data_IF_486722552923
#
_entry.id   IF_486722552923
#
_cell.length_a   1.000
_cell.length_b   1.000
_cell.length_c   1.000
_cell.angle_alpha   90.00
_cell.angle_beta   90.00
_cell.angle_gamma   90.00
#
_symmetry.space_group_name_H-M   'P 1'
#
loop_
_entity.id
_entity.type
_entity.pdbx_description
1 polymer ?
#
# COMPACT_ATOMS: atom_id res chain seq x y z
N UNK A 1 13.74 59.21 34.55
CA UNK A 1 13.70 57.82 34.68
C UNK A 1 13.10 56.50 33.97
N UNK A 2 12.52 56.98 33.07
CA UNK A 2 11.41 55.53 32.61
C UNK A 2 12.39 54.88 31.38
N UNK A 3 13.51 55.66 31.26
CA UNK A 3 14.24 54.22 30.09
C UNK A 3 15.28 53.81 31.01
N UNK A 4 15.85 53.93 31.69
CA UNK A 4 16.96 52.71 32.63
C UNK A 4 16.42 51.57 33.02
N UNK A 5 14.95 51.68 33.87
CA UNK A 5 14.56 50.51 33.87
C UNK A 5 14.12 49.53 33.15
N UNK A 6 13.80 49.56 31.68
CA UNK A 6 14.00 48.70 30.87
C UNK A 6 15.36 47.92 30.13
N UNK A 7 16.32 48.87 30.30
CA UNK A 7 17.57 48.33 29.90
C UNK A 7 18.11 47.37 30.77
N UNK A 8 17.85 47.75 32.55
CA UNK A 8 18.23 46.53 33.80
C UNK A 8 17.58 45.32 33.32
N UNK A 9 16.03 45.26 33.20
CA UNK A 9 14.97 43.99 32.61
C UNK A 9 15.88 43.21 31.51
N UNK A 10 16.04 43.79 30.56
CA UNK A 10 16.28 43.11 29.71
C UNK A 10 17.40 42.52 29.57
N UNK A 11 18.96 43.11 30.23
CA UNK A 11 19.95 42.14 30.40
C UNK A 11 19.94 41.28 31.60
N UNK A 12 18.57 41.29 32.88
CA UNK A 12 18.72 40.78 33.80
C UNK A 12 17.79 39.21 33.23
N UNK A 13 17.43 39.27 32.15
CA UNK A 13 16.64 38.39 31.42
C UNK A 13 17.08 37.45 30.87
N UNK A 14 18.55 38.16 29.78
CA UNK A 14 19.51 37.64 29.60
C UNK A 14 20.17 36.29 30.11
N UNK A 15 20.71 36.63 31.48
CA UNK A 15 21.73 35.28 32.10
C UNK A 15 20.66 34.55 32.81
N UNK A 16 19.55 34.20 32.58
CA UNK A 16 19.03 32.96 32.90
C UNK A 16 18.61 31.83 32.11
N UNK A 17 18.92 32.21 30.25
CA UNK A 17 19.12 31.36 29.28
C UNK A 17 20.63 30.72 29.50
N UNK A 18 20.44 29.51 30.62
CA UNK A 18 21.13 28.16 30.30
C UNK A 18 20.87 27.49 29.69
N UNK A 19 21.70 26.78 28.87
CA UNK A 19 21.35 25.45 27.98
C UNK A 19 20.91 24.41 28.36
N UNK A 20 19.87 24.26 28.65
CA UNK A 20 19.27 23.35 28.90
C UNK A 20 18.43 22.74 27.98
N UNK A 21 20.04 21.54 27.20
CA UNK A 21 19.06 20.84 26.57
C UNK A 21 18.88 19.51 27.14
N UNK A 22 17.48 19.31 27.96
CA UNK A 22 16.79 18.44 28.04
C UNK A 22 16.71 17.54 26.90
N UNK A 23 17.65 16.50 26.99
CA UNK A 23 17.08 14.93 26.27
C UNK A 23 16.06 15.18 26.31
N UNK A 24 15.23 15.04 25.89
CA UNK A 24 13.46 14.33 26.05
C UNK A 24 13.48 11.99 26.56
N UNK A 25 14.38 12.42 27.22
CA UNK A 25 14.73 10.60 28.30
C UNK A 25 15.28 10.71 28.90
N UNK A 26 15.44 9.41 29.59
CA UNK A 26 16.10 9.13 30.90
C UNK A 26 17.74 8.87 30.93
N UNK A 27 18.45 9.74 31.71
CA UNK A 27 19.54 9.33 31.55
C UNK A 27 20.24 8.74 32.37
N UNK A 28 21.47 7.92 32.11
CA UNK A 28 22.29 7.09 33.06
C UNK A 28 24.06 7.46 32.90
N UNK A 29 24.36 8.22 34.24
CA UNK A 29 26.14 8.02 34.41
C UNK A 29 26.65 6.83 35.10
N UNK A 30 27.53 6.97 35.12
CA UNK A 30 28.57 6.14 35.52
C UNK A 30 29.69 6.44 36.62
N UNK A 31 29.78 6.10 37.92
CA UNK A 31 30.93 6.23 38.50
C UNK A 31 32.39 6.54 37.71
N UNK A 32 32.56 5.41 36.87
CA UNK A 32 33.86 5.35 36.02
C UNK A 32 33.50 4.59 34.67
N UNK A 33 34.50 5.21 33.42
CA UNK A 33 34.00 4.76 31.99
C UNK A 33 35.05 3.39 31.91
N UNK A 34 35.53 3.16 32.86
CA UNK A 34 36.50 1.80 32.39
C UNK A 34 36.73 1.00 34.24
N UNK A 35 36.31 -0.48 34.06
CA UNK A 35 36.64 -1.40 35.03
C UNK A 35 36.70 -2.56 34.48
N UNK A 36 37.93 -3.36 35.11
CA UNK A 36 38.03 -5.45 34.72
C UNK A 36 36.94 -5.76 35.52
N UNK A 37 36.55 -7.08 35.10
CA UNK A 37 35.93 -8.08 35.72
C UNK A 37 35.72 -8.32 37.15
N UNK A 38 35.00 -8.55 37.21
CA UNK A 38 34.88 -8.68 39.19
C UNK A 38 35.14 -7.25 39.82
N UNK A 39 35.26 -6.13 38.90
CA UNK A 39 34.81 -5.11 39.59
C UNK A 39 33.68 -4.60 40.00
N UNK A 40 33.47 -3.35 40.34
CA UNK A 40 32.24 -3.13 40.74
C UNK A 40 32.11 -0.93 39.88
N UNK A 41 30.73 -0.69 38.96
CA UNK A 41 30.44 0.71 38.83
C UNK A 41 29.49 0.81 39.68
N UNK A 42 29.38 2.56 39.87
CA UNK A 42 28.51 2.88 40.39
C UNK A 42 27.67 3.43 38.86
N UNK A 43 26.31 2.79 38.72
CA UNK A 43 25.62 3.15 38.36
C UNK A 43 24.19 4.38 38.71
N UNK A 44 24.15 5.78 38.20
CA UNK A 44 23.28 6.49 38.87
C UNK A 44 22.29 6.86 37.31
N UNK A 45 20.64 7.08 37.79
CA UNK A 45 20.03 7.36 36.36
C UNK A 45 19.09 8.59 37.13
N UNK A 46 18.88 9.54 36.31
CA UNK A 46 17.96 10.32 36.38
C UNK A 46 16.30 10.89 35.42
N UNK A 47 15.30 11.19 35.71
CA UNK A 47 14.50 11.44 34.69
C UNK A 47 13.80 10.05 34.07
N UNK A 48 13.64 8.87 34.86
CA UNK A 48 12.71 7.95 35.13
C UNK A 48 11.59 8.24 35.39
N UNK A 49 10.70 6.91 35.23
CA UNK A 49 9.47 7.27 35.94
C UNK A 49 9.65 7.01 37.61
N UNK A 50 9.12 7.91 37.99
CA UNK A 50 9.08 7.23 39.79
C UNK A 50 8.58 6.12 40.22
N UNK A 51 9.16 5.42 41.39
CA UNK A 51 9.08 4.28 41.81
C UNK A 51 9.08 2.90 40.85
N UNK A 52 9.39 3.35 40.14
CA UNK A 52 9.54 2.18 38.61
C UNK A 52 10.71 1.13 38.71
N UNK A 53 10.13 -0.10 38.48
CA UNK A 53 11.76 -0.95 39.19
C UNK A 53 12.14 -0.84 37.12
N UNK A 54 13.77 -0.90 37.40
CA UNK A 54 14.61 -0.97 36.42
C UNK A 54 15.68 -2.06 36.68
N UNK A 55 15.78 -2.74 35.36
CA UNK A 55 17.27 -3.72 35.36
C UNK A 55 18.55 -3.06 35.00
N UNK A 56 19.46 -3.30 35.45
CA UNK A 56 20.57 -2.61 34.77
C UNK A 56 21.42 -4.16 34.76
N UNK A 57 22.57 -4.00 33.26
CA UNK A 57 23.04 -5.00 32.95
C UNK A 57 24.21 -4.59 32.09
N UNK A 58 25.32 -5.46 32.18
CA UNK A 58 26.24 -4.76 31.26
C UNK A 58 26.34 -5.62 29.79
N UNK A 59 26.53 -4.87 28.65
CA UNK A 59 26.17 -5.22 26.83
C UNK A 59 26.83 -5.40 26.19
N UNK A 60 27.80 -6.31 25.42
CA UNK A 60 28.48 -6.41 24.65
C UNK A 60 27.58 -6.16 23.14
N UNK A 61 29.01 -5.63 21.98
CA UNK A 61 27.82 -5.25 21.00
C UNK A 61 26.64 -4.11 20.86
N UNK A 62 27.21 -2.89 21.70
CA UNK A 62 26.68 -1.82 21.91
C UNK A 62 26.91 -0.72 22.05
N UNK A 63 26.50 0.31 21.89
CA UNK A 63 26.91 1.66 22.43
C UNK A 63 25.88 2.90 22.54
N UNK A 64 26.02 3.77 23.45
CA UNK A 64 24.77 4.62 23.72
C UNK A 64 23.99 5.12 22.33
N UNK A 65 24.65 5.21 21.17
CA UNK A 65 23.69 5.71 20.27
C UNK A 65 23.01 4.73 19.79
N UNK A 66 23.11 3.40 19.55
CA UNK A 66 23.19 2.35 18.87
C UNK A 66 22.01 1.28 19.71
N UNK A 67 22.33 1.42 20.74
CA UNK A 67 21.67 0.30 21.97
C UNK A 67 22.39 -1.05 21.95
N UNK A 68 21.66 -1.73 22.53
CA UNK A 68 21.80 -3.14 22.90
C UNK A 68 21.72 -4.16 21.64
N UNK A 69 22.40 -4.19 20.78
CA UNK A 69 22.46 -4.84 19.47
C UNK A 69 22.41 -6.75 19.87
N UNK A 70 21.00 -7.22 19.48
CA UNK A 70 20.51 -8.61 20.01
C UNK A 70 20.09 -8.74 21.35
N UNK A 71 19.98 -7.47 21.51
CA UNK A 71 18.61 -7.33 23.17
C UNK A 71 19.57 -8.26 24.40
N UNK A 72 19.10 -8.76 24.84
CA UNK A 72 19.27 -9.64 26.14
C UNK A 72 20.31 -10.14 26.28
N UNK A 73 20.22 -11.34 24.94
CA UNK A 73 21.21 -12.62 24.79
C UNK A 73 22.73 -11.81 24.88
N UNK A 74 22.77 -10.64 24.72
CA UNK A 74 23.98 -9.81 24.41
C UNK A 74 24.82 -9.10 25.73
N UNK A 75 23.91 -9.59 26.99
CA UNK A 75 24.56 -9.04 27.76
C UNK A 75 24.54 -10.16 28.83
N UNK A 76 25.22 -9.87 30.17
CA UNK A 76 25.92 -10.29 31.15
C UNK A 76 24.22 -10.65 32.44
N UNK A 77 23.14 -11.44 31.75
CA UNK A 77 22.42 -12.10 32.74
C UNK A 77 22.57 -12.12 34.15
N UNK A 78 23.56 -12.53 34.32
CA UNK A 78 23.88 -13.22 36.07
C UNK A 78 24.41 -12.42 37.05
N UNK A 79 24.82 -11.41 36.35
CA UNK A 79 25.25 -10.43 36.92
C UNK A 79 24.13 -9.09 37.47
N UNK A 80 23.87 -8.94 36.67
CA UNK A 80 22.60 -8.03 36.42
C UNK A 80 22.33 -7.55 37.85
N UNK A 81 21.48 -6.04 37.68
CA UNK A 81 21.11 -5.66 39.06
C UNK A 81 20.01 -5.34 38.80
N UNK A 82 18.61 -5.53 39.67
CA UNK A 82 17.82 -4.79 39.26
C UNK A 82 17.46 -3.49 40.63
N UNK A 83 16.90 -2.55 40.13
CA UNK A 83 17.00 -1.58 41.46
C UNK A 83 15.30 -0.31 40.50
N UNK A 84 15.14 0.00 41.92
CA UNK A 84 13.54 0.87 41.84
C UNK A 84 14.36 2.03 42.09
N UNK A 85 13.67 3.08 41.13
CA UNK A 85 13.94 4.67 41.33
C UNK A 85 12.69 5.18 42.36
N UNK A 86 13.31 5.98 43.03
CA UNK A 86 12.56 7.26 44.14
C UNK A 86 11.53 8.02 43.40
N UNK A 87 11.02 8.47 44.53
CA UNK A 87 9.86 9.34 44.11
C UNK A 87 10.11 10.50 43.10
N UNK A 88 11.44 10.81 42.95
CA UNK A 88 12.16 12.06 42.19
C UNK A 88 12.26 11.03 40.66
N UNK A 89 11.97 10.05 40.46
CA UNK A 89 12.84 9.28 38.95
C UNK A 89 14.32 8.83 38.84
N UNK A 90 14.99 9.01 40.44
CA UNK A 90 16.10 8.87 40.58
C UNK A 90 16.52 7.48 40.80
N UNK A 91 18.20 6.97 40.97
CA UNK A 91 18.35 5.95 41.33
C UNK A 91 20.17 6.05 41.53
N UNK A 92 20.65 5.55 42.39
CA UNK A 92 21.73 4.63 42.27
C UNK A 92 22.32 3.82 43.09
N UNK A 93 23.39 2.90 41.95
CA UNK A 93 23.05 1.46 42.51
C UNK A 93 24.50 0.91 42.00
N UNK A 94 25.47 -0.28 43.11
CA UNK A 94 26.38 -0.49 42.48
C UNK A 94 26.17 -1.81 41.19
N UNK A 95 26.96 -2.00 39.92
CA UNK A 95 26.57 -3.12 39.03
C UNK A 95 28.56 -3.66 38.84
N UNK A 96 28.22 -5.05 39.46
CA UNK A 96 29.38 -5.21 38.93
C UNK A 96 29.60 -5.75 37.08
N UNK A 97 30.91 -5.45 37.67
CA UNK A 97 31.44 -5.92 36.05
C UNK A 97 31.85 -6.90 35.65
N UNK A 98 30.81 -7.39 34.85
CA UNK A 98 31.17 -8.91 33.96
C UNK A 98 31.36 -8.85 33.04
N UNK A 99 31.80 -9.97 32.05
CA UNK A 99 32.08 -10.20 30.44
C UNK A 99 30.75 -10.36 30.02
N UNK A 100 30.24 -9.87 29.02
CA UNK A 100 29.32 -9.79 28.32
C UNK A 100 29.89 -11.44 27.18
N UNK A 101 28.42 -12.08 26.86
CA UNK A 101 28.75 -12.77 26.06
C UNK A 101 29.09 -12.69 24.54
N UNK A 102 29.31 -11.53 23.81
CA UNK A 102 29.62 -11.07 22.57
C UNK A 102 30.90 -9.95 22.89
N UNK A 103 31.35 -10.02 21.99
CA UNK A 103 32.23 -8.76 22.80
C UNK A 103 32.52 -7.49 22.29
N UNK A 104 32.94 -6.41 23.03
CA UNK A 104 32.74 -4.92 23.37
C UNK A 104 32.38 -4.42 21.63
N UNK A 105 32.29 -2.87 21.28
CA UNK A 105 31.70 -2.10 22.20
C UNK A 105 30.95 -2.35 23.53
N UNK A 106 31.11 -1.32 24.86
CA UNK A 106 30.53 -2.47 25.99
C UNK A 106 29.45 -1.21 25.94
N UNK A 107 28.33 -1.37 26.68
CA UNK A 107 27.50 -0.81 27.55
C UNK A 107 26.83 -1.09 28.81
N UNK A 108 26.51 -0.15 29.82
CA UNK A 108 25.76 -0.16 30.93
C UNK A 108 24.56 -0.12 30.60
N UNK A 109 23.56 -1.22 30.14
CA UNK A 109 22.31 -1.01 29.85
C UNK A 109 20.87 -0.93 30.87
N UNK A 110 20.58 0.02 31.30
CA UNK A 110 18.97 0.04 31.76
C UNK A 110 18.10 0.19 31.38
N UNK A 111 16.99 -0.46 31.84
CA UNK A 111 16.07 -0.54 31.20
C UNK A 111 14.58 -1.01 31.94
N UNK A 112 13.79 -0.48 32.22
CA UNK A 112 12.17 -0.78 33.00
C UNK A 112 11.74 -2.08 32.49
N UNK A 113 11.46 -2.76 33.53
CA UNK A 113 11.06 -3.92 33.80
C UNK A 113 9.74 -4.45 33.60
N UNK A 114 9.34 -3.21 33.97
CA UNK A 114 8.10 -3.47 34.08
C UNK A 114 7.12 -1.82 33.73
N UNK A 115 5.95 -2.40 33.32
CA UNK A 115 5.45 -1.14 32.59
C UNK A 115 5.55 -0.39 31.47
N UNK A 116 5.36 0.99 31.21
CA UNK A 116 5.80 1.70 29.54
C UNK A 116 7.47 1.67 29.45
N UNK A 117 7.75 1.35 28.36
CA UNK A 117 9.14 0.90 28.05
C UNK A 117 10.04 2.37 28.19
N UNK A 118 11.00 2.35 28.91
CA UNK A 118 12.03 3.61 28.98
C UNK A 118 13.83 2.74 29.65
N UNK A 119 14.29 3.30 28.36
CA UNK A 119 15.95 2.77 28.54
C UNK A 119 17.16 3.51 28.17
N UNK A 120 18.00 3.67 28.99
CA UNK A 120 19.65 4.88 28.40
C UNK A 120 20.65 3.50 28.59
N UNK A 121 21.45 3.71 28.00
CA UNK A 121 22.90 3.40 27.75
C UNK A 121 23.88 4.36 28.42
N UNK A 122 24.68 3.62 28.69
CA UNK A 122 26.13 4.44 29.30
C UNK A 122 27.23 3.71 28.94
N UNK A 123 28.65 4.31 27.78
CA UNK A 123 29.71 3.38 27.77
C UNK A 123 30.24 2.83 28.52
N UNK A 124 30.73 1.68 28.39
CA UNK A 124 31.57 1.10 29.49
C UNK A 124 32.75 -0.01 29.08
N UNK A 125 33.94 0.50 29.20
CA UNK A 125 35.38 -0.14 28.86
C UNK A 125 35.47 -1.07 29.65
N UNK A 126 34.85 -2.81 29.20
CA UNK A 126 35.41 -3.64 30.15
C UNK A 126 36.70 -3.73 29.65
N UNK A 127 37.92 -3.78 30.78
CA UNK A 127 39.17 -4.24 30.42
C UNK A 127 39.59 -5.48 30.39
N UNK A 128 40.27 -5.78 29.87
CA UNK A 128 40.44 -7.28 28.85
C UNK A 128 39.67 -8.46 28.19
N UNK A 129 38.84 -7.42 28.08
CA UNK A 129 37.18 -8.09 26.95
C UNK A 129 37.64 -7.61 25.68
N UNK A 130 37.54 -8.63 24.99
CA UNK A 130 37.81 -8.75 23.06
C UNK A 130 36.77 -7.33 22.60
N UNK A 131 37.05 -6.39 21.78
CA UNK A 131 36.57 -5.13 20.71
C UNK A 131 36.50 -5.82 19.58
N UNK A 132 35.25 -5.86 19.04
CA UNK A 132 35.28 -5.88 17.46
C UNK A 132 34.03 -4.45 17.61
N UNK A 133 34.30 -4.65 15.66
CA UNK A 133 33.42 -3.54 15.46
C UNK A 133 32.04 -4.15 15.14
N UNK A 134 31.61 -2.73 15.80
CA UNK A 134 29.75 -2.69 15.40
C UNK A 134 29.17 -3.87 13.75
N UNK A 135 28.10 -4.68 13.80
CA UNK A 135 27.81 -4.29 12.32
C UNK A 135 27.39 -3.01 11.85
N UNK A 136 27.41 -3.05 10.51
CA UNK A 136 26.82 -1.93 9.83
C UNK A 136 25.64 -1.31 10.07
N UNK A 137 25.24 -0.16 10.09
CA UNK A 137 24.13 0.12 10.05
C UNK A 137 23.81 0.22 9.30
N UNK A 138 22.53 -1.27 9.10
CA UNK A 138 21.57 -0.81 8.26
C UNK A 138 20.43 0.27 8.44
N UNK A 139 21.02 1.88 8.25
CA UNK A 139 19.98 2.68 8.11
C UNK A 139 18.54 2.30 7.28
N UNK A 140 17.51 2.45 7.68
CA UNK A 140 16.37 1.91 6.73
C UNK A 140 16.57 2.63 5.99
N UNK A 141 16.66 2.07 5.02
CA UNK A 141 16.43 2.50 3.42
C UNK A 141 14.18 2.95 3.22
N UNK A 142 14.53 4.14 2.95
CA UNK A 142 13.16 4.72 3.09
C UNK A 142 12.81 4.74 1.74
N UNK A 143 11.52 3.94 1.82
CA UNK A 143 11.10 3.92 0.07
C UNK A 143 9.61 5.36 -0.23
N UNK A 144 9.78 6.24 -1.00
CA UNK A 144 8.82 6.64 -1.03
C UNK A 144 8.29 6.78 -2.69
N UNK A 145 6.98 6.66 -2.94
CA UNK A 145 6.24 6.70 -3.87
C UNK A 145 6.44 8.15 -4.53
N UNK A 146 7.18 8.36 -5.98
CA UNK A 146 7.55 9.61 -6.81
C UNK A 146 6.90 10.33 -7.70
N UNK A 147 5.75 9.12 -8.08
CA UNK A 147 5.12 9.46 -9.36
C UNK A 147 3.61 8.78 -9.06
N UNK A 148 2.54 9.35 -9.63
CA UNK A 148 1.18 8.77 -9.73
C UNK A 148 1.00 7.54 -10.40
N UNK A 149 0.36 6.75 -9.55
CA UNK A 149 0.62 5.20 -9.60
C UNK A 149 -0.42 4.79 -10.95
N UNK A 150 -0.36 3.91 -11.68
CA UNK A 150 -0.94 3.62 -12.72
C UNK A 150 -1.48 2.16 -12.93
N UNK A 151 -2.73 2.06 -13.30
CA UNK A 151 -2.86 0.03 -13.76
C UNK A 151 -2.70 0.58 -15.31
N UNK A 152 -1.94 -0.37 -15.80
CA UNK A 152 -1.56 -0.71 -17.38
C UNK A 152 -2.14 -1.56 -17.81
N UNK A 153 -2.66 -1.77 -19.02
CA UNK A 153 -3.13 -3.39 -19.46
C UNK A 153 -4.37 -3.40 -19.75
N UNK A 154 -5.10 -4.01 -20.64
CA UNK A 154 -6.17 -3.76 -21.57
C UNK A 154 -6.46 -5.58 -21.25
N UNK A 155 -7.82 -5.55 -21.11
CA UNK A 155 -8.71 -6.92 -21.22
C UNK A 155 -9.07 -7.69 -22.76
N UNK A 156 -8.75 -9.04 -23.27
CA UNK A 156 -8.87 -9.82 -24.69
C UNK A 156 -10.69 -10.25 -24.65
N UNK A 157 -10.28 -11.17 -25.99
CA UNK A 157 -10.98 -11.85 -26.18
C UNK A 157 -12.02 -12.91 -25.00
N UNK A 158 -10.48 -13.19 -24.50
CA UNK A 158 -10.59 -14.46 -23.43
C UNK A 158 -10.97 -14.05 -21.95
N UNK A 159 -11.05 -12.79 -21.79
CA UNK A 159 -11.73 -11.92 -20.58
C UNK A 159 -13.27 -11.77 -20.77
N UNK A 160 -13.63 -11.54 -22.06
CA UNK A 160 -14.78 -11.30 -22.34
C UNK A 160 -15.29 -13.04 -22.37
N UNK A 161 -14.80 -14.02 -22.06
CA UNK A 161 -15.11 -15.46 -21.93
C UNK A 161 -14.83 -15.96 -20.64
N UNK A 162 -14.59 -14.97 -19.78
CA UNK A 162 -14.24 -14.79 -18.36
C UNK A 162 -12.79 -15.84 -17.77
N UNK A 163 -12.07 -15.98 -18.98
CA UNK A 163 -10.82 -15.57 -18.12
C UNK A 163 -10.55 -14.56 -16.89
N UNK A 164 -9.40 -15.18 -16.23
CA UNK A 164 -8.82 -14.09 -14.84
C UNK A 164 -7.60 -12.86 -15.93
N UNK A 165 -8.64 -11.68 -15.38
CA UNK A 165 -8.11 -10.38 -15.89
C UNK A 165 -7.00 -10.12 -15.24
N UNK A 166 -6.22 -9.50 -15.76
CA UNK A 166 -4.74 -9.14 -15.43
C UNK A 166 -4.18 -8.03 -15.69
N UNK A 167 -3.85 -6.93 -15.09
CA UNK A 167 -3.25 -5.75 -15.66
C UNK A 167 -1.80 -5.75 -14.78
N UNK A 168 -0.87 -4.08 -14.85
CA UNK A 168 0.67 -4.03 -14.60
C UNK A 168 0.25 -2.96 -13.75
N UNK A 169 0.47 -2.93 -12.39
CA UNK A 169 0.82 -1.77 -11.67
C UNK A 169 1.55 -1.12 -12.20
N UNK A 170 2.22 0.02 -12.45
CA UNK A 170 3.29 0.81 -12.83
C UNK A 170 3.58 2.15 -11.78
N UNK A 171 4.48 1.95 -10.72
CA UNK A 171 4.82 3.28 -10.00
C UNK A 171 6.90 3.48 -10.13
N UNK A 172 6.38 4.62 -9.48
CA UNK A 172 8.12 4.86 -9.58
C UNK A 172 8.07 5.32 -8.34
N UNK A 173 9.20 4.41 -7.64
CA UNK A 173 9.65 4.46 -6.09
C UNK A 173 11.26 5.45 -5.93
N UNK A 174 11.03 5.67 -4.94
CA UNK A 174 12.48 6.87 -4.85
C UNK A 174 13.02 6.22 -3.36
N UNK A 175 14.81 5.70 -3.56
CA UNK A 175 14.98 5.55 -1.87
C UNK A 175 15.50 7.23 -1.23
N UNK A 176 14.50 7.57 -0.42
CA UNK A 176 14.84 9.17 0.50
C UNK A 176 15.46 8.95 2.28
N UNK A 177 15.93 7.29 2.04
CA UNK A 177 16.71 7.09 2.99
C UNK A 177 18.30 7.31 2.36
N UNK A 178 19.31 7.00 3.45
CA UNK A 178 21.07 7.19 3.34
C UNK A 178 21.48 5.72 2.98
N UNK A 179 20.83 4.74 2.84
CA UNK A 179 21.27 2.95 2.76
C UNK A 179 20.68 2.77 1.51
N UNK A 180 21.14 2.09 0.76
CA UNK A 180 20.90 1.05 -0.24
C UNK A 180 19.53 0.05 0.17
N UNK A 181 18.50 0.02 -0.50
CA UNK A 181 17.24 -0.87 0.00
C UNK A 181 17.66 -2.28 -0.98
N UNK A 182 17.80 -3.65 -0.91
CA UNK A 182 18.21 -4.42 -1.68
C UNK A 182 16.79 -5.15 -1.58
N UNK A 183 16.58 -5.40 -3.31
CA UNK A 183 15.15 -7.06 -3.03
C UNK A 183 14.13 -6.47 -2.37
N UNK A 184 13.12 -4.90 -2.09
CA UNK A 184 11.90 -4.67 -1.55
C UNK A 184 10.88 -5.77 -2.01
N UNK A 185 10.06 -5.95 -0.83
CA UNK A 185 8.97 -6.80 -1.05
C UNK A 185 7.81 -5.66 -0.77
N UNK A 186 6.91 -6.18 -1.62
CA UNK A 186 5.40 -5.11 -1.91
C UNK A 186 4.13 -6.26 -1.45
N UNK A 187 3.82 -5.55 -0.84
CA UNK A 187 2.12 -6.30 -0.91
C UNK A 187 1.18 -5.46 -1.94
N UNK A 188 0.85 -6.57 -2.79
CA UNK A 188 -0.72 -5.88 -3.68
C UNK A 188 -1.82 -6.80 -2.92
N UNK A 189 -2.47 -5.68 -2.46
CA UNK A 189 -3.82 -6.13 -2.09
C UNK A 189 -4.90 -5.87 -3.22
N UNK A 190 -5.81 -7.04 -3.78
CA UNK A 190 -7.08 -6.79 -4.26
C UNK A 190 -8.45 -6.68 -3.55
N UNK A 191 -9.12 -5.79 -3.40
CA UNK A 191 -10.12 -5.73 -2.69
C UNK A 191 -11.51 -5.57 -3.77
N UNK A 192 -12.76 -6.34 -3.80
CA UNK A 192 -13.76 -6.17 -4.52
C UNK A 192 -14.74 -5.17 -3.13
N UNK A 193 -15.60 -3.98 -3.84
CA UNK A 193 -16.56 -3.50 -2.70
C UNK A 193 -15.97 -3.44 -1.48
N UNK A 194 -16.58 -3.76 -0.35
CA UNK A 194 -16.35 -3.41 1.04
C UNK A 194 -15.46 -4.96 2.11
N UNK A 195 -14.98 -5.44 0.77
CA UNK A 195 -14.10 -7.15 1.05
C UNK A 195 -12.74 -6.11 1.47
N UNK A 196 -12.38 -7.32 2.52
CA UNK A 196 -10.94 -6.77 3.13
C UNK A 196 -10.29 -7.53 1.63
N UNK A 197 -8.91 -6.92 1.47
CA UNK A 197 -8.29 -6.99 0.11
C UNK A 197 -7.37 -8.40 0.13
N UNK A 198 -7.65 -9.31 -0.61
CA UNK A 198 -6.62 -10.26 -0.27
C UNK A 198 -5.10 -9.57 -1.23
N UNK A 199 -4.29 -10.47 -0.04
CA UNK A 199 -2.57 -9.59 -0.09
C UNK A 199 -1.99 -10.52 -0.82
N UNK A 200 -1.20 -10.15 -1.82
CA UNK A 200 0.10 -10.98 -2.75
C UNK A 200 0.95 -10.28 -2.14
N UNK A 201 2.01 -11.46 -1.94
CA UNK A 201 3.47 -10.77 -2.24
C UNK A 201 4.33 -10.80 -3.39
N UNK A 202 5.10 -9.65 -3.54
CA UNK A 202 5.78 -9.50 -4.80
C UNK A 202 7.23 -8.74 -4.67
N UNK A 203 8.26 -9.73 -4.48
CA UNK A 203 10.04 -9.15 -4.26
C UNK A 203 10.00 -8.78 -5.72
N UNK A 204 10.19 -7.34 -6.00
CA UNK A 204 11.38 -6.64 -7.09
C UNK A 204 12.57 -7.05 -6.87
N UNK A 205 13.32 -7.85 -7.69
CA UNK A 205 15.00 -8.08 -7.99
C UNK A 205 15.38 -6.80 -8.30
N UNK A 206 16.29 -5.78 -7.31
CA UNK A 206 17.26 -4.96 -7.83
C UNK A 206 17.76 -4.06 -6.17
N UNK A 207 18.51 -3.12 -6.52
CA UNK A 207 19.13 -2.55 -5.44
C UNK A 207 19.03 -1.29 -5.73
N UNK A 208 18.42 -0.47 -4.34
CA UNK A 208 17.63 0.95 -5.02
C UNK A 208 18.72 1.56 -3.93
N UNK A 209 19.72 2.44 -4.84
CA UNK A 209 20.84 3.01 -3.88
C UNK A 209 20.20 4.51 -3.39
N UNK A 210 20.64 5.31 -2.24
CA UNK A 210 20.35 6.51 -1.82
C UNK A 210 19.85 7.59 -3.34
N UNK A 211 18.84 8.22 -2.92
CA UNK A 211 18.50 9.31 -3.67
C UNK A 211 18.13 8.84 -5.18
N UNK A 212 18.26 7.42 -5.64
CA UNK A 212 17.96 6.93 -6.69
C UNK A 212 16.62 6.82 -7.05
N UNK A 213 15.74 6.37 -8.09
CA UNK A 213 14.28 6.26 -8.21
C UNK A 213 14.24 5.35 -9.03
N UNK A 214 13.37 3.93 -9.49
CA UNK A 214 13.05 3.03 -10.42
C UNK A 214 11.56 2.89 -10.70
N UNK A 215 11.54 2.81 -11.76
CA UNK A 215 10.17 2.38 -12.20
C UNK A 215 9.75 0.75 -12.02
N UNK A 216 8.92 0.32 -11.36
CA UNK A 216 8.22 -0.90 -10.71
C UNK A 216 7.13 -1.25 -11.91
N UNK A 217 7.00 -2.45 -11.78
CA UNK A 217 5.86 -2.79 -12.56
C UNK A 217 5.72 -3.95 -12.23
N UNK A 218 4.66 -4.65 -11.08
CA UNK A 218 3.51 -5.30 -10.73
C UNK A 218 2.66 -6.16 -11.33
N UNK A 219 2.82 -7.19 -11.69
CA UNK A 219 1.47 -7.82 -12.25
C UNK A 219 0.45 -8.13 -11.07
N UNK A 220 -0.44 -7.67 -10.99
CA UNK A 220 -1.88 -7.81 -10.70
C UNK A 220 -3.11 -9.01 -11.35
N UNK A 221 -3.19 -9.82 -10.85
CA UNK A 221 -4.43 -10.43 -11.55
C UNK A 221 -5.46 -10.51 -10.96
N UNK A 222 -6.93 -10.84 -11.15
CA UNK A 222 -7.97 -11.58 -10.36
C UNK A 222 -8.57 -12.64 -10.75
N UNK A 223 -9.23 -13.03 -9.89
CA UNK A 223 -9.54 -14.22 -10.40
C UNK A 223 -10.64 -14.48 -11.60
N UNK A 224 -11.10 -15.70 -12.11
CA UNK A 224 -11.80 -16.03 -13.08
C UNK A 224 -12.94 -15.59 -13.02
N UNK A 225 -13.56 -14.70 -14.21
CA UNK A 225 -14.67 -14.41 -13.92
C UNK A 225 -15.02 -13.19 -13.36
N UNK A 226 -14.13 -12.80 -12.72
CA UNK A 226 -14.41 -10.87 -12.02
C UNK A 226 -14.76 -10.16 -12.73
N UNK A 227 -15.48 -9.84 -12.59
CA UNK A 227 -16.36 -8.26 -12.68
C UNK A 227 -16.78 -7.28 -11.73
N UNK A 228 -17.14 -6.27 -12.39
CA UNK A 228 -17.50 -5.29 -11.67
C UNK A 228 -16.34 -4.16 -10.81
N UNK A 229 -16.42 -3.07 -9.75
CA UNK A 229 -15.36 -2.56 -9.16
C UNK A 229 -14.64 -3.06 -8.29
N UNK A 230 -13.25 -2.83 -8.88
CA UNK A 230 -12.17 -3.50 -7.91
C UNK A 230 -10.88 -2.80 -7.19
N UNK A 231 -10.45 -2.33 -6.62
CA UNK A 231 -9.71 -1.63 -5.80
C UNK A 231 -8.16 -2.39 -5.24
N UNK A 232 -6.97 -1.81 -6.46
CA UNK A 232 -5.85 -2.61 -6.18
C UNK A 232 -5.15 -1.48 -4.87
N UNK A 233 -4.60 -1.74 -3.58
CA UNK A 233 -3.91 -1.43 -3.02
C UNK A 233 -2.70 -1.57 -2.89
N UNK A 234 -1.50 -0.54 -3.05
CA UNK A 234 0.23 -1.15 -2.50
C UNK A 234 0.42 -0.84 -1.43
N UNK A 235 1.00 -2.23 -0.44
CA UNK A 235 1.61 -1.88 0.53
C UNK A 235 2.99 -1.55 0.74
N UNK A 236 3.85 -1.35 1.81
CA UNK A 236 5.17 -1.59 1.99
C UNK A 236 5.79 -1.23 3.31
N UNK A 237 6.24 -2.31 4.05
CA UNK A 237 6.56 -2.19 5.34
C UNK A 237 5.54 -1.39 6.29
N UNK A 238 4.46 -1.71 6.12
CA UNK A 238 3.08 -1.60 6.72
C UNK A 238 2.28 -0.39 6.64
N UNK A 239 2.84 0.48 5.17
CA UNK A 239 2.39 1.30 5.01
C UNK A 239 1.83 1.33 3.42
N UNK A 240 0.52 2.06 3.64
CA UNK A 240 -0.46 1.94 2.37
C UNK A 240 0.44 2.86 1.35
N UNK A 241 0.78 2.40 0.03
CA UNK A 241 1.93 3.25 -1.15
C UNK A 241 1.13 4.11 -1.75
N UNK A 242 -0.07 3.42 -2.40
CA UNK A 242 -0.83 3.65 -3.35
C UNK A 242 -2.59 2.95 -3.17
N UNK A 243 -3.17 3.52 -3.83
CA UNK A 243 -4.62 2.90 -4.06
C UNK A 243 -4.98 3.50 -5.62
N UNK A 244 -5.34 2.02 -6.32
CA UNK A 244 -5.77 2.69 -7.38
C UNK A 244 -7.47 2.00 -7.86
N UNK A 245 -8.16 2.20 -8.41
CA UNK A 245 -9.43 1.69 -9.10
C UNK A 245 -9.47 0.94 -10.32
N UNK A 246 -9.93 -0.11 -10.26
CA UNK A 246 -10.22 -0.74 -11.56
C UNK A 246 -11.62 -1.35 -11.82
N UNK A 247 -12.26 -0.89 -12.94
CA UNK A 247 -13.07 -1.16 -13.77
C UNK A 247 -12.76 -2.29 -14.65
N UNK A 248 -13.48 -3.82 -14.12
CA UNK A 248 -13.53 -4.74 -15.44
C UNK A 248 -14.73 -5.09 -15.82
N UNK A 249 -14.70 -5.44 -17.00
CA UNK A 249 -16.00 -5.69 -18.16
C UNK A 249 -16.80 -6.95 -17.50
N UNK A 250 -17.61 -6.96 -17.91
CA UNK A 250 -18.80 -8.31 -17.54
C UNK A 250 -18.64 -9.48 -19.07
N UNK A 251 -18.51 -10.79 -18.14
CA UNK A 251 -18.20 -11.24 -19.53
C UNK A 251 -19.34 -11.89 -20.01
N UNK A 252 -19.44 -11.28 -21.09
CA UNK A 252 -20.83 -11.81 -21.67
C UNK A 252 -20.94 -12.91 -22.68
N UNK A 253 -19.84 -13.27 -22.93
CA UNK A 253 -19.10 -14.19 -24.17
C UNK A 253 -19.84 -15.93 -24.31
N UNK A 254 -19.88 -16.23 -22.95
CA UNK A 254 -20.43 -17.27 -22.35
C UNK A 254 -22.43 -17.02 -22.48
N UNK A 255 -22.51 -15.95 -22.44
CA UNK A 255 -24.04 -16.17 -22.33
C UNK A 255 -24.60 -15.38 -23.86
N UNK A 256 -23.72 -14.94 -24.55
CA UNK A 256 -23.83 -14.34 -26.00
C UNK A 256 -24.08 -15.94 -26.96
N UNK A 257 -22.79 -16.97 -26.42
CA UNK A 257 -22.86 -17.73 -26.71
C UNK A 257 -23.89 -18.93 -27.22
N UNK A 258 -24.33 -19.25 -25.84
CA UNK A 258 -25.65 -19.79 -25.64
C UNK A 258 -26.68 -19.26 -26.72
N UNK A 259 -27.29 -18.08 -26.44
CA UNK A 259 -27.75 -17.24 -27.11
C UNK A 259 -28.30 -17.76 -28.22
N UNK A 260 -26.46 -17.66 -28.78
CA UNK A 260 -26.50 -17.92 -30.60
C UNK A 260 -27.28 -19.12 -30.79
N UNK A 261 -25.94 -20.09 -29.75
CA UNK A 261 -26.96 -21.28 -30.38
C UNK A 261 -27.65 -21.55 -29.82
N UNK A 262 -28.81 -21.62 -29.36
CA UNK A 262 -30.15 -21.57 -28.50
C UNK A 262 -31.29 -21.00 -30.48
N UNK A 263 -30.54 -19.64 -30.62
CA UNK A 263 -31.72 -19.06 -32.31
C UNK A 263 -30.96 -20.58 -33.53
N UNK A 264 -29.76 -20.24 -33.38
CA UNK A 264 -28.83 -20.99 -34.57
C UNK A 264 -29.46 -22.74 -34.69
N UNK A 265 -29.06 -23.29 -33.88
CA UNK A 265 -29.52 -24.83 -34.04
C UNK A 265 -31.28 -24.98 -33.75
N UNK A 266 -32.28 -24.59 -33.51
CA UNK A 266 -33.09 -24.52 -33.95
C UNK A 266 -33.46 -24.58 -35.40
N UNK A 267 -33.08 -22.92 -35.94
CA UNK A 267 -33.39 -22.11 -36.91
C UNK A 267 -32.71 -23.21 -38.05
N UNK A 268 -31.31 -24.17 -37.73
CA UNK A 268 -30.92 -24.67 -39.23
C UNK A 268 -31.63 -26.17 -38.91
N UNK A 269 -31.96 -26.66 -37.95
CA UNK A 269 -33.22 -28.12 -37.66
C UNK A 269 -34.35 -27.31 -38.71
N UNK A 270 -35.03 -26.40 -38.23
CA UNK A 270 -36.26 -25.89 -39.46
C UNK A 270 -36.01 -25.83 -40.39
N UNK A 271 -34.90 -25.21 -40.68
CA UNK A 271 -34.65 -25.00 -42.37
C UNK A 271 -34.42 -26.40 -42.76
N UNK A 272 -33.74 -27.39 -42.20
CA UNK A 272 -33.09 -28.93 -42.67
C UNK A 272 -34.72 -29.78 -42.79
N UNK A 273 -35.55 -29.68 -42.03
CA UNK A 273 -37.28 -29.94 -41.74
C UNK A 273 -37.82 -29.40 -42.93
N UNK A 274 -37.43 -28.34 -43.36
CA UNK A 274 -38.50 -27.73 -44.52
C UNK A 274 -37.59 -28.08 -45.95
N UNK A 275 -36.63 -28.19 -46.13
CA UNK A 275 -35.77 -28.84 -47.14
C UNK A 275 -36.10 -30.22 -47.51
N UNK A 276 -36.38 -31.06 -46.44
CA UNK A 276 -36.71 -32.63 -46.14
C UNK A 276 -38.60 -32.83 -46.38
N UNK A 277 -39.04 -31.69 -46.09
CA UNK A 277 -40.21 -31.78 -46.63
C UNK A 277 -40.63 -31.45 -48.06
N UNK A 278 -40.20 -30.21 -48.57
CA UNK A 278 -40.32 -29.82 -49.64
C UNK A 278 -39.42 -30.67 -50.92
N UNK A 279 -38.59 -31.81 -50.38
CA UNK A 279 -38.19 -32.90 -51.35
C UNK A 279 -38.70 -34.20 -51.32
N UNK A 280 -39.84 -34.73 -50.39
CA UNK A 280 -40.70 -35.89 -49.99
C UNK A 280 -41.84 -35.27 -50.84
N UNK A 281 -42.31 -33.72 -50.69
CA UNK A 281 -43.48 -33.38 -51.22
C UNK A 281 -43.66 -33.74 -52.68
N UNK A 282 -44.64 -35.20 -52.96
CA UNK A 282 -44.93 -35.23 -54.15
C UNK A 282 -45.46 -34.06 -55.25
N UNK A 283 -44.36 -34.08 -56.20
CA UNK A 283 -44.66 -32.53 -57.41
C UNK A 283 -45.56 -33.19 -57.51
N UNK A 284 -46.85 -32.46 -57.53
CA UNK A 284 -48.07 -32.31 -58.17
C UNK A 284 -47.69 -32.39 -59.56
N UNK A 285 -48.14 -33.08 -60.65
CA UNK A 285 -48.07 -33.00 -61.84
C UNK A 285 -48.24 -31.15 -62.18
N UNK A 286 -47.84 -31.17 -62.86
CA UNK A 286 -48.30 -29.56 -63.53
C UNK A 286 -49.57 -29.54 -64.38
N UNK A 287 -50.63 -29.10 -64.06
CA UNK A 287 -51.65 -29.00 -64.61
C UNK A 287 -51.41 -28.08 -66.03
N UNK A 288 -51.23 -28.87 -67.25
CA UNK A 288 -51.52 -28.48 -68.12
C UNK A 288 -51.79 -26.87 -68.64
N UNK A 289 -51.13 -26.14 -68.23
CA UNK A 289 -51.16 -24.63 -69.27
C UNK A 289 -51.34 -24.55 -70.56
N UNK A 290 -52.47 -25.12 -70.85
CA UNK A 290 -52.77 -24.53 -72.43
C UNK A 290 -51.60 -24.32 -73.65
N UNK A 291 -51.84 -25.65 -74.73
CA UNK A 291 -51.59 -25.34 -75.49
C UNK A 291 -50.75 -23.87 -76.64
N UNK A 292 -49.65 -24.08 -76.76
CA UNK A 292 -48.71 -23.63 -77.76
C UNK A 292 -49.53 -23.50 -79.09
N UNK A 293 -49.80 -22.84 -80.01
CA UNK A 293 -50.25 -22.89 -81.11
C UNK A 293 -49.05 -22.56 -81.43
N UNK A 294 -48.49 -22.72 -82.81
CA UNK A 294 -47.28 -22.54 -83.52
C UNK A 294 -47.32 -21.17 -84.37
N UNK A 295 -47.15 -20.09 -84.23
CA UNK A 295 -47.10 -19.19 -85.43
C UNK A 295 -45.80 -18.93 -85.88
N UNK A 296 -45.92 -18.90 -87.56
CA UNK A 296 -44.58 -18.71 -87.86
C UNK A 296 -43.59 -16.95 -87.90
N UNK A 297 -42.51 -17.75 -87.99
CA UNK A 297 -41.38 -16.53 -88.24
C UNK A 297 -41.68 -15.72 -89.07
N UNK A 298 -41.93 -14.16 -88.79
CA UNK A 298 -41.40 -13.05 -89.53
C UNK A 298 -40.10 -12.28 -88.80
N UNK A 299 -38.96 -12.78 -89.44
CA UNK A 299 -37.41 -11.86 -89.39
C UNK A 299 -37.80 -10.80 -89.44
N UNK A 300 -37.46 -9.60 -89.04
CA UNK A 300 -36.72 -8.29 -89.05
C UNK A 300 -35.59 -7.58 -88.51
N UNK A 301 -34.37 -7.40 -89.04
CA UNK A 301 -33.33 -7.52 -88.28
C UNK A 301 -33.06 -6.47 -87.39
N UNK A 302 -32.25 -5.77 -86.78
CA UNK A 302 -30.89 -5.24 -86.69
C UNK A 302 -31.94 -3.75 -85.33
N UNK A 303 -31.46 -3.46 -84.53
CA UNK A 303 -29.90 -3.76 -83.77
C UNK A 303 -29.20 -3.70 -82.25
N UNK A 304 -28.27 -4.57 -81.82
CA UNK A 304 -27.86 -4.39 -80.70
C UNK A 304 -27.45 -3.09 -79.73
N UNK A 305 -28.21 -2.75 -78.95
CA UNK A 305 -28.41 -1.94 -77.61
C UNK A 305 -27.81 -2.26 -76.50
N UNK A 306 -26.14 -2.21 -76.00
CA UNK A 306 -26.00 -1.73 -74.62
C UNK A 306 -26.20 -3.47 -73.36
N UNK A 307 -24.99 -3.77 -73.21
CA UNK A 307 -23.65 -3.04 -72.56
C UNK A 307 -22.97 -3.54 -71.35
N UNK A 308 -21.90 -4.34 -71.77
CA UNK A 308 -20.99 -4.55 -70.75
C UNK A 308 -20.80 -3.81 -69.67
N UNK A 309 -21.02 -4.47 -68.31
CA UNK A 309 -19.97 -4.37 -67.06
C UNK A 309 -18.75 -4.73 -67.20
N UNK A 310 -17.80 -3.13 -66.83
CA UNK A 310 -16.88 -3.22 -66.56
C UNK A 310 -16.41 -2.60 -64.91
N UNK A 311 -15.90 -3.36 -64.48
CA UNK A 311 -15.27 -3.01 -62.73
C UNK A 311 -14.76 -1.45 -62.79
N UNK A 312 -15.32 -0.56 -61.85
CA UNK A 312 -14.70 0.69 -61.94
C UNK A 312 -13.98 0.77 -60.40
N UNK A 313 -12.45 0.54 -60.42
CA UNK A 313 -11.62 0.90 -59.13
C UNK A 313 -11.56 2.79 -59.49
N UNK A 314 -11.06 3.13 -58.32
CA UNK A 314 -10.42 5.03 -58.50
C UNK A 314 -11.16 5.80 -57.86
N UNK A 315 -9.68 6.41 -57.10
CA UNK A 315 -8.73 6.87 -57.34
C UNK A 315 -8.55 7.45 -55.46
N UNK A 316 -7.08 7.80 -55.07
CA UNK A 316 -6.46 8.40 -54.81
C UNK A 316 -6.33 10.37 -55.65
N UNK A 317 -6.31 11.14 -54.69
CA UNK A 317 -5.00 12.06 -55.11
C UNK A 317 -4.56 13.30 -53.91
N UNK A 318 -3.26 13.40 -54.29
CA UNK A 318 -2.65 13.70 -53.31
C UNK A 318 -1.85 15.25 -53.73
N UNK A 319 -2.30 16.30 -52.66
CA UNK A 319 -1.08 17.39 -52.11
C UNK A 319 -1.58 18.75 -53.50
N UNK A 320 -2.16 19.89 -52.10
CA UNK A 320 -0.34 20.72 -51.97
C UNK A 320 -1.20 21.53 -51.13
N UNK A 321 0.56 22.58 -50.53
CA UNK A 321 0.50 23.14 -49.92
C UNK A 321 -0.09 24.92 -49.69
N UNK A 322 -0.67 25.55 -48.63
CA UNK A 322 -0.09 26.51 -48.06
C UNK A 322 -1.17 27.19 -46.86
N UNK A 323 -0.31 27.36 -45.27
CA UNK A 323 -1.16 27.91 -44.07
C UNK A 323 -1.24 29.20 -44.32
N UNK A 324 -1.41 29.83 -43.40
CA UNK A 324 -2.94 29.73 -42.06
C UNK A 324 -2.94 31.07 -41.38
N UNK A 325 -4.34 31.31 -41.00
CA UNK A 325 -3.87 31.32 -39.42
C UNK A 325 -5.01 31.15 -38.68
N UNK A 326 -5.04 30.92 -37.18
CA UNK A 326 -5.91 30.81 -36.10
C UNK A 326 -6.28 32.06 -35.55
N UNK A 327 -6.82 32.08 -34.05
CA UNK A 327 -8.37 31.08 -33.92
C UNK A 327 -8.94 32.03 -33.50
N UNK A 328 -10.54 31.30 -33.13
CA UNK A 328 -12.21 32.26 -32.06
C UNK A 328 -12.38 30.87 -31.74
N UNK A 329 -12.93 30.66 -30.44
CA UNK A 329 -13.77 30.62 -29.17
C UNK A 329 -14.71 29.76 -29.27
N UNK A 330 -15.13 29.47 -28.56
CA UNK A 330 -16.34 28.78 -28.10
C UNK A 330 -17.74 29.82 -28.12
N UNK A 331 -18.72 28.34 -27.46
CA UNK A 331 -19.14 28.33 -26.23
C UNK A 331 -19.67 26.96 -26.42
N UNK A 332 -19.39 26.59 -25.01
CA UNK A 332 -19.95 25.34 -24.56
C UNK A 332 -21.86 24.93 -24.98
N UNK A 333 -21.74 23.63 -24.15
CA UNK A 333 -23.43 23.23 -23.86
C UNK A 333 -23.47 22.19 -23.09
N UNK A 334 -24.10 22.49 -21.99
CA UNK A 334 -24.16 21.99 -20.25
C UNK A 334 -24.77 20.29 -20.28
N UNK A 335 -23.97 19.62 -19.32
CA UNK A 335 -24.78 18.88 -18.68
C UNK A 335 -26.13 19.19 -17.81
N UNK A 336 -26.67 17.88 -17.66
CA UNK A 336 -27.55 18.54 -16.31
C UNK A 336 -27.29 17.52 -15.73
N UNK A 337 -27.23 18.29 -14.02
CA UNK A 337 -26.75 18.05 -12.62
C UNK A 337 -27.98 18.08 -11.75
N UNK A 338 -27.94 16.03 -11.28
CA UNK A 338 -29.27 15.87 -10.30
C UNK A 338 -29.10 16.64 -9.18
N UNK A 339 -30.37 16.83 -8.38
CA UNK A 339 -30.70 18.03 -7.36
C UNK A 339 -29.95 17.93 -6.20
N UNK A 340 -29.19 17.15 -5.74
CA UNK A 340 -28.69 16.60 -4.19
C UNK A 340 -27.33 17.13 -4.43
N UNK A 341 -26.94 17.60 -4.79
CA UNK A 341 -25.59 18.48 -5.11
C UNK A 341 -25.43 20.04 -5.22
N UNK A 342 -25.49 20.66 -3.85
CA UNK A 342 -25.15 21.70 -3.74
C UNK A 342 -23.83 21.84 -2.98
N UNK A 343 -22.93 22.65 -3.31
CA UNK A 343 -21.79 22.98 -2.53
C UNK A 343 -21.79 24.43 -1.93
N UNK A 344 -21.66 24.53 -0.70
CA UNK A 344 -21.17 25.82 -0.28
C UNK A 344 -21.71 26.61 0.68
N UNK A 345 -21.77 26.78 2.10
CA UNK A 345 -21.82 27.89 3.38
C UNK A 345 -21.17 27.47 4.00
N UNK A 346 -20.01 27.75 4.61
CA UNK A 346 -19.76 27.97 5.84
C UNK A 346 -19.06 29.80 5.76
N UNK A 347 -19.05 30.15 7.32
CA UNK A 347 -18.98 29.95 8.65
C UNK A 347 -19.73 31.13 9.37
N UNK A 348 -20.21 30.31 10.83
CA UNK A 348 -19.92 31.53 12.03
C UNK A 348 -20.98 30.86 13.17
N UNK A 349 -20.27 31.01 14.31
CA UNK A 349 -20.79 31.32 15.50
C UNK A 349 -21.14 30.06 16.42
N UNK A 350 -20.53 29.56 17.36
CA UNK A 350 -21.03 29.75 18.88
C UNK A 350 -22.09 29.19 19.49
N UNK A 351 -22.64 28.31 19.93
CA UNK A 351 -23.69 27.76 20.94
C UNK A 351 -22.90 25.78 21.09
N UNK A 352 -22.30 25.88 22.21
CA UNK A 352 -22.17 26.01 23.83
C UNK A 352 -23.86 24.89 24.02
N UNK A 353 -23.62 23.45 24.46
CA UNK A 353 -23.99 22.59 25.10
C UNK A 353 -23.39 21.41 25.50
N UNK A 354 -22.27 21.04 26.73
CA UNK A 354 -22.35 19.23 27.00
C UNK A 354 -23.65 19.01 27.26
N UNK A 355 -23.35 17.82 26.78
CA UNK A 355 -24.25 16.64 27.62
C UNK A 355 -24.23 15.31 27.07
N UNK A 356 -23.25 14.82 28.34
CA UNK A 356 -23.09 13.26 28.59
C UNK A 356 -24.93 12.70 29.42
N UNK A 357 -25.60 11.25 29.11
CA UNK A 357 -25.47 10.74 29.62
C UNK A 357 -25.54 9.42 29.17
N UNK A 358 -25.37 7.91 29.81
CA UNK A 358 -25.41 7.57 31.57
C UNK A 358 -25.28 6.27 31.37
N UNK A 359 -24.39 6.16 32.64
CA UNK A 359 -24.16 4.51 32.50
C UNK A 359 -25.72 3.85 33.76
N UNK A 360 -25.48 2.96 32.67
CA UNK A 360 -27.21 1.59 33.64
C UNK A 360 -26.34 0.70 33.30
N UNK A 361 -25.50 0.00 34.52
CA UNK A 361 -25.51 -1.67 35.06
C UNK A 361 -26.40 -1.78 36.22
N UNK A 362 -26.84 -3.20 35.44
CA UNK A 362 -27.13 -3.71 37.19
C UNK A 362 -26.11 -5.04 37.05
N UNK A 363 -26.03 -5.19 38.49
CA UNK A 363 -25.54 -5.97 39.37
C UNK A 363 -26.24 -7.62 39.28
N UNK A 364 -26.14 -8.56 39.57
CA UNK A 364 -26.57 -9.83 40.29
C UNK A 364 -25.52 -10.71 40.58
N UNK A 365 -25.21 -11.30 41.79
CA UNK A 365 -24.31 -11.86 42.27
C UNK A 365 -24.95 -14.15 41.99
N UNK A 366 -24.04 -14.64 41.95
CA UNK A 366 -23.66 -15.84 43.13
C UNK A 366 -22.33 -16.51 42.77
N UNK A 367 -21.98 -16.26 44.39
CA UNK A 367 -20.77 -17.13 44.74
C UNK A 367 -20.06 -18.19 44.45
N UNK A 368 -18.72 -18.10 45.09
CA UNK A 368 -17.65 -19.50 44.45
C UNK A 368 -17.87 -20.76 45.01
N UNK A 369 -17.13 -21.77 44.37
CA UNK A 369 -16.70 -23.16 44.78
C UNK A 369 -15.57 -23.12 44.96
N UNK A 370 -14.94 -23.55 46.58
CA UNK A 370 -13.95 -24.16 46.55
C UNK A 370 -13.74 -25.57 46.64
N UNK A 371 -12.92 -26.11 45.93
CA UNK A 371 -12.45 -27.26 46.88
C UNK A 371 -11.00 -26.88 46.64
N UNK A 372 -10.24 -27.34 47.62
CA UNK A 372 -9.19 -27.77 48.27
C UNK A 372 -9.23 -29.76 48.24
N UNK A 373 -7.97 -30.15 49.15
CA UNK A 373 -6.83 -30.70 48.51
C UNK A 373 -6.96 -32.56 48.92
N UNK A 374 -5.83 -33.01 47.60
CA UNK A 374 -5.70 -33.73 47.69
C UNK A 374 -4.37 -33.67 46.65
#
# INVERSE_FOLDING_TARGET
MRRGVLAVAVVLLAVLAGPAGAVDGPVVKLSVSEAGTGGSVTVSGTGWRPRTLLMMLVCGRATPARGVIGGTNSCANGDGRAVTTDSGGAFSRALPVAEPPVPCPCVVHVATVTGARAEADAALKVAGHPVSPLPAERSAGRLAVLSDTRLTGSGGLLTWFGAPPSRTLVLTVGNTGTSPIENPVFQVGTAHGVFAPQWDEQQWHGTLAPGKKAQIKLPVELSAGAHGEYTVTLKHAGRVLAEQPWGVGRPWGVTLFWILLCLVVPSALFRTGMAVVDRVRPRRPAAAAHRRLPRPVLRLPRPVLRLARPVLRLPLPRSRTAGPPAPAAGPATTTPTLPWFSPDSAPDASAGRSSAPHDDSPTSPTTPTTKGPT
#
